data_IF_970984653860
#
_entry.id   IF_970984653860
#
_cell.length_a   1.000
_cell.length_b   1.000
_cell.length_c   1.000
_cell.angle_alpha   90.00
_cell.angle_beta   90.00
_cell.angle_gamma   90.00
#
_symmetry.space_group_name_H-M   'P 1'
#
loop_
_entity.id
_entity.type
_entity.pdbx_description
1 polymer ?
#
# COMPACT_ATOMS: atom_id res chain seq x y z
N UNK A 1 6.87 19.96 13.14
CA UNK A 1 7.03 18.48 12.19
C UNK A 1 6.69 17.26 13.54
N UNK A 2 5.98 17.17 13.17
CA UNK A 2 5.09 16.77 14.70
C UNK A 2 5.64 17.26 16.14
N UNK A 3 4.66 17.64 16.71
CA UNK A 3 4.90 17.92 18.26
C UNK A 3 5.34 17.09 18.61
N UNK A 4 6.52 17.29 19.38
CA UNK A 4 6.89 15.63 20.35
C UNK A 4 6.39 15.43 21.35
N UNK A 5 4.88 15.96 21.59
CA UNK A 5 4.58 15.87 22.57
C UNK A 5 2.59 14.66 22.34
N UNK A 6 2.50 13.63 22.59
CA UNK A 6 1.81 12.63 22.20
C UNK A 6 0.77 13.13 22.64
N UNK A 7 -0.78 13.41 22.65
CA UNK A 7 -1.52 14.00 23.16
C UNK A 7 -1.87 12.63 24.50
N UNK A 8 -2.59 13.05 25.25
CA UNK A 8 -2.64 12.03 26.15
C UNK A 8 -3.43 11.11 25.85
N UNK A 9 -4.52 11.32 25.65
CA UNK A 9 -6.08 10.93 25.03
C UNK A 9 -5.35 9.96 23.36
N UNK A 10 -4.64 9.83 22.89
CA UNK A 10 -4.13 9.38 21.65
C UNK A 10 -2.94 8.14 22.76
N UNK A 11 -2.63 8.97 23.51
CA UNK A 11 -1.69 7.64 24.49
C UNK A 11 -2.45 6.12 25.16
N UNK A 12 -3.66 7.03 26.04
CA UNK A 12 -4.78 6.17 26.07
C UNK A 12 -5.38 5.31 25.35
N UNK A 13 -5.52 5.72 24.51
CA UNK A 13 -6.33 4.55 23.13
C UNK A 13 -5.29 3.91 22.85
N UNK A 14 -4.21 4.04 22.61
CA UNK A 14 -3.12 3.20 21.73
C UNK A 14 -2.88 2.21 23.01
N UNK A 15 -3.09 2.91 24.20
CA UNK A 15 -2.83 1.53 25.37
C UNK A 15 -4.01 0.63 25.92
N UNK A 16 -5.34 1.19 25.60
CA UNK A 16 -6.23 0.60 25.67
C UNK A 16 -6.30 -0.72 24.25
N UNK A 17 -5.84 -0.18 23.02
CA UNK A 17 -5.83 -0.90 22.17
C UNK A 17 -4.73 -1.74 22.40
N UNK A 18 -3.58 -1.68 22.95
CA UNK A 18 -2.77 -3.14 22.90
C UNK A 18 -2.84 -3.42 23.94
N UNK A 19 -3.60 -3.45 25.46
CA UNK A 19 -4.37 -4.61 26.56
C UNK A 19 -4.92 -5.25 26.38
N UNK A 20 -6.36 -4.61 25.69
CA UNK A 20 -7.49 -5.56 25.38
C UNK A 20 -7.52 -5.98 24.15
N UNK A 21 -7.08 -5.36 23.04
CA UNK A 21 -7.43 -5.98 21.30
C UNK A 21 -5.97 -6.95 21.55
N UNK A 22 -6.47 -8.19 20.73
CA UNK A 22 -5.99 -9.48 20.64
C UNK A 22 -5.39 -8.98 19.00
N UNK A 23 -3.98 -8.36 19.28
CA UNK A 23 -3.36 -7.58 18.47
C UNK A 23 -2.48 -8.97 17.72
N UNK A 24 -2.27 -8.89 16.26
CA UNK A 24 -0.79 -9.94 15.39
C UNK A 24 0.11 -9.12 16.15
N UNK A 25 0.75 -9.64 17.26
CA UNK A 25 2.28 -8.79 17.55
C UNK A 25 3.49 -8.76 16.45
N UNK A 26 3.39 -10.46 15.90
CA UNK A 26 4.10 -10.68 15.13
C UNK A 26 3.73 -9.44 13.27
N UNK A 27 4.40 -9.04 12.65
CA UNK A 27 5.11 -8.23 11.94
C UNK A 27 5.08 -9.01 10.73
N UNK A 28 4.21 -9.28 9.85
CA UNK A 28 4.63 -9.35 8.32
C UNK A 28 5.44 -9.60 7.83
N UNK A 29 6.03 -10.93 7.75
CA UNK A 29 7.97 -11.49 7.29
C UNK A 29 7.99 -10.25 5.86
N UNK A 30 8.79 -9.32 5.78
CA UNK A 30 9.31 -8.56 4.54
C UNK A 30 9.70 -9.55 3.43
N UNK A 31 8.41 -9.17 2.13
CA UNK A 31 9.07 -9.83 1.43
C UNK A 31 10.67 -9.81 0.69
N UNK A 32 11.66 -10.47 0.62
CA UNK A 32 12.67 -10.09 0.14
C UNK A 32 13.09 -9.97 -1.62
N UNK A 33 13.75 -9.44 -2.22
CA UNK A 33 14.24 -9.30 -3.73
C UNK A 33 14.25 -11.28 -4.19
N UNK A 34 15.16 -12.16 -3.49
CA UNK A 34 15.24 -13.13 -3.61
C UNK A 34 14.01 -14.58 -3.15
N UNK A 35 12.92 -14.09 -2.25
CA UNK A 35 11.89 -14.87 -2.45
C UNK A 35 10.89 -13.84 -3.38
N UNK A 36 11.05 -13.34 -3.83
CA UNK A 36 10.24 -12.70 -5.18
C UNK A 36 10.76 -13.28 -6.55
N UNK A 37 12.21 -13.85 -6.88
CA UNK A 37 12.91 -13.94 -7.95
C UNK A 37 12.16 -15.18 -8.51
N UNK A 38 11.44 -16.01 -8.50
CA UNK A 38 10.38 -17.10 -8.67
C UNK A 38 9.03 -16.33 -9.25
N UNK A 39 8.58 -15.16 -8.52
CA UNK A 39 7.38 -14.82 -9.02
C UNK A 39 7.19 -14.21 -10.16
N UNK A 40 6.22 -14.92 -11.35
CA UNK A 40 6.77 -14.19 -12.94
C UNK A 40 4.76 -14.24 -12.91
N UNK A 41 4.23 -14.42 -11.92
CA UNK A 41 2.45 -14.12 -12.62
C UNK A 41 2.43 -12.59 -12.99
N UNK A 42 1.61 -12.37 -14.17
CA UNK A 42 1.10 -11.28 -14.33
C UNK A 42 0.79 -9.89 -13.47
N UNK A 43 1.20 -8.92 -13.18
CA UNK A 43 1.04 -7.81 -11.58
C UNK A 43 0.26 -6.52 -12.51
N UNK A 44 -0.48 -6.21 -11.82
CA UNK A 44 -1.08 -4.86 -11.70
C UNK A 44 -0.92 -4.45 -10.12
N UNK A 45 0.12 -3.06 -10.35
CA UNK A 45 -0.04 -2.01 -10.02
C UNK A 45 -0.96 -0.64 -9.51
N UNK A 46 -1.62 -0.68 -8.41
CA UNK A 46 -1.96 0.60 -8.07
C UNK A 46 -1.11 1.38 -7.17
N UNK A 47 -0.64 2.64 -7.66
CA UNK A 47 0.11 3.23 -6.58
C UNK A 47 -0.70 5.17 -6.54
N UNK A 48 -1.11 5.21 -4.96
CA UNK A 48 -1.40 6.62 -5.10
C UNK A 48 0.07 7.99 -4.99
N UNK A 49 -0.59 8.55 -5.69
CA UNK A 49 0.24 10.09 -5.67
C UNK A 49 0.69 10.55 -4.32
N UNK A 50 0.00 11.09 -3.71
CA UNK A 50 0.47 11.80 -2.45
C UNK A 50 -0.04 10.55 -1.40
N UNK A 51 0.31 9.38 -1.15
CA UNK A 51 0.24 8.68 -0.15
C UNK A 51 1.67 8.99 0.95
N UNK A 52 1.07 9.01 2.38
CA UNK A 52 2.20 9.17 3.04
C UNK A 52 3.15 8.20 2.95
N UNK A 53 2.51 7.33 3.41
CA UNK A 53 3.30 5.69 3.60
C UNK A 53 3.89 5.43 2.43
N UNK A 54 3.51 5.55 1.46
CA UNK A 54 3.90 4.75 -0.12
C UNK A 54 3.80 5.39 -1.13
N UNK A 55 4.06 7.21 -1.62
CA UNK A 55 3.88 7.50 -2.42
C UNK A 55 4.26 7.19 -3.44
N UNK A 56 3.44 7.12 -4.99
CA UNK A 56 3.63 6.80 -6.24
C UNK A 56 5.38 6.87 -6.66
N UNK A 57 5.76 8.07 -6.49
CA UNK A 57 7.06 8.67 -7.30
C UNK A 57 8.24 7.98 -6.41
N UNK A 58 8.05 7.01 -5.31
CA UNK A 58 9.11 6.00 -4.39
C UNK A 58 8.80 4.70 -5.08
N UNK A 59 7.34 4.13 -5.00
CA UNK A 59 6.63 3.01 -5.31
C UNK A 59 7.00 2.14 -6.81
N UNK A 60 7.00 2.92 -7.69
CA UNK A 60 6.71 2.79 -9.28
C UNK A 60 8.16 2.07 -9.34
N UNK A 61 8.86 3.13 -9.05
CA UNK A 61 10.20 2.71 -9.53
C UNK A 61 11.13 1.27 -8.99
N UNK A 62 10.36 1.04 -7.74
CA UNK A 62 10.85 0.08 -7.18
C UNK A 62 10.21 -1.19 -7.60
N UNK A 63 8.97 -1.52 -7.93
CA UNK A 63 7.98 -2.32 -8.40
C UNK A 63 8.87 -2.64 -9.47
N UNK A 64 8.98 -1.66 -10.20
CA UNK A 64 9.68 -2.36 -11.93
C UNK A 64 10.88 -2.98 -11.29
N UNK A 65 11.58 -2.97 -10.28
CA UNK A 65 13.23 -3.48 -10.28
C UNK A 65 12.52 -5.07 -9.76
N UNK A 66 11.54 -5.34 -8.89
CA UNK A 66 11.18 -6.28 -8.48
C UNK A 66 10.14 -7.50 -8.66
N UNK A 67 9.15 -7.06 -9.82
CA UNK A 67 8.44 -7.60 -10.77
C UNK A 67 8.94 -7.59 -11.79
N UNK A 68 9.25 -8.87 -12.70
CA UNK A 68 9.62 -8.94 -13.74
C UNK A 68 8.53 -9.05 -14.71
N UNK A 69 7.37 -9.30 -14.27
CA UNK A 69 5.99 -9.29 -15.15
C UNK A 69 5.03 -8.46 -14.11
N UNK A 70 5.43 -6.92 -14.15
CA UNK A 70 4.91 -6.09 -13.78
C UNK A 70 4.45 -5.46 -15.50
N UNK A 71 2.72 -5.93 -15.57
CA UNK A 71 2.41 -6.16 -16.83
C UNK A 71 1.30 -4.49 -16.80
N UNK A 72 0.83 -4.00 -15.71
CA UNK A 72 0.42 -2.49 -15.49
C UNK A 72 0.73 -1.59 -14.55
N UNK A 73 0.95 -0.62 -14.42
CA UNK A 73 0.95 0.05 -13.43
C UNK A 73 -0.22 1.52 -13.66
N UNK A 74 -0.99 1.48 -12.17
CA UNK A 74 -2.14 2.55 -12.37
C UNK A 74 -1.65 3.68 -11.09
N UNK A 75 -1.38 5.13 -11.60
CA UNK A 75 -1.14 5.99 -11.05
C UNK A 75 -2.50 6.85 -10.75
N UNK A 76 -2.72 6.99 -9.04
CA UNK A 76 -3.95 7.32 -9.14
C UNK A 76 -3.64 8.67 -8.42
N UNK A 77 -4.18 9.73 -9.49
CA UNK A 77 -3.57 10.80 -9.41
C UNK A 77 -4.17 11.83 -8.15
N UNK A 78 -3.87 12.63 -7.53
CA UNK A 78 -4.58 13.57 -6.75
C UNK A 78 -5.11 12.71 -5.27
N UNK A 79 -4.26 11.83 -5.15
CA UNK A 79 -4.98 10.35 -4.21
C UNK A 79 -3.93 10.42 -3.12
N UNK A 80 -4.22 9.73 -1.92
CA UNK A 80 -3.51 9.81 -0.58
C UNK A 80 -3.78 7.89 -0.44
N UNK A 81 -3.71 7.52 1.02
CA UNK A 81 -3.87 6.18 0.97
C UNK A 81 -5.00 6.08 1.19
N UNK A 82 -6.06 6.64 1.84
CA UNK A 82 -7.86 6.32 1.65
C UNK A 82 -7.90 6.79 0.14
N UNK A 83 -9.00 5.81 -0.79
CA UNK A 83 -9.02 6.70 -1.90
C UNK A 83 -10.83 7.26 -1.95
N UNK A 84 -10.58 7.82 -2.38
CA UNK A 84 -12.15 8.88 -3.08
C UNK A 84 -12.97 7.55 -4.14
N UNK A 85 -13.71 7.79 -4.10
CA UNK A 85 -14.97 6.52 -4.98
C UNK A 85 -14.70 7.04 -6.42
N UNK A 86 -14.38 8.46 -7.19
CA UNK A 86 -13.79 8.29 -8.24
C UNK A 86 -12.43 7.51 -8.57
N UNK A 87 -11.43 7.26 -7.94
CA UNK A 87 -10.50 6.21 -7.60
C UNK A 87 -10.89 4.58 -7.27
N UNK A 88 -11.54 4.65 -6.90
CA UNK A 88 -12.72 3.56 -6.45
C UNK A 88 -13.05 2.67 -7.48
N UNK A 89 -13.95 3.42 -8.81
CA UNK A 89 -14.47 3.08 -9.83
C UNK A 89 -13.23 2.76 -10.53
N UNK A 90 -12.21 3.77 -10.77
CA UNK A 90 -10.99 3.30 -11.52
C UNK A 90 -10.39 2.44 -11.00
N UNK A 91 -10.42 2.06 -10.54
CA UNK A 91 -9.62 0.48 -9.38
C UNK A 91 -10.46 -0.47 -10.32
N UNK A 92 -11.90 -0.15 -9.87
CA UNK A 92 -12.57 -1.85 -9.76
C UNK A 92 -12.62 -1.72 -11.40
N UNK A 93 -12.88 -0.78 -12.37
CA UNK A 93 -12.27 -1.58 -13.81
C UNK A 93 -11.12 -1.52 -14.44
N UNK A 94 -10.20 -1.14 -13.57
CA UNK A 94 -8.63 -1.81 -14.24
C UNK A 94 -8.68 -3.03 -14.04
N UNK A 95 -9.46 -3.52 -12.34
CA UNK A 95 -9.33 -4.81 -12.04
C UNK A 95 -9.55 -5.93 -13.33
N UNK A 96 -11.13 -5.46 -13.57
CA UNK A 96 -11.57 -6.15 -14.62
C UNK A 96 -11.23 -6.34 -15.82
N UNK A 97 -10.78 -5.12 -16.19
CA UNK A 97 -10.16 -5.07 -17.77
C UNK A 97 -8.83 -6.11 -17.27
N UNK A 98 -7.79 -6.07 -16.56
CA UNK A 98 -6.66 -6.97 -15.83
C UNK A 98 -6.85 -8.77 -16.20
N UNK A 99 -8.39 -9.04 -15.93
CA UNK A 99 -8.40 -9.97 -15.41
C UNK A 99 -9.10 -10.96 -16.86
N UNK A 100 -9.77 -10.13 -17.78
CA UNK A 100 -10.81 -10.51 -18.94
C UNK A 100 -9.62 -10.45 -19.87
N UNK A 101 -8.19 -10.36 -19.83
CA UNK A 101 -7.04 -10.43 -20.58
C UNK A 101 -5.91 -11.04 -20.89
#
# INVERSE_FOLDING_TARGET
MFDDVIQEDVLLEMKYVYDYVKIETAFPKYATKKALQKYSSPTLLFAAENDVFFPSKLIVPRSEQIFSNLTKTVILQNSSHMQNNANINKILTEIEYFFSN
#
